data_IF_373266008924
#
_entry.id   IF_373266008924
#
_cell.length_a   1.000
_cell.length_b   1.000
_cell.length_c   1.000
_cell.angle_alpha   90.00
_cell.angle_beta   90.00
_cell.angle_gamma   90.00
#
_symmetry.space_group_name_H-M   'P 1'
#
loop_
_entity.id
_entity.type
_entity.pdbx_description
1 polymer ?
#
# COMPACT_ATOMS: atom_id res chain seq x y z
N UNK A 1 38.88 -26.95 -9.14
CA UNK A 1 38.06 -27.17 -9.82
C UNK A 1 36.65 -27.96 -9.14
N UNK A 2 36.17 -26.58 -7.64
CA UNK A 2 34.68 -27.87 -7.63
C UNK A 2 33.85 -27.18 -7.90
N UNK A 3 33.40 -28.21 -8.96
CA UNK A 3 31.86 -28.40 -8.63
C UNK A 3 31.08 -27.49 -8.39
N UNK A 4 30.49 -26.58 -9.42
CA UNK A 4 29.80 -25.22 -9.58
C UNK A 4 28.71 -25.90 -9.98
N UNK A 5 27.94 -26.06 -8.81
CA UNK A 5 26.45 -27.29 -9.01
C UNK A 5 25.19 -26.42 -9.81
N UNK A 6 25.03 -26.84 -10.86
CA UNK A 6 24.17 -26.72 -11.69
C UNK A 6 22.98 -26.75 -10.82
N UNK A 7 22.57 -25.81 -10.19
CA UNK A 7 21.14 -26.12 -9.17
C UNK A 7 20.22 -25.32 -10.32
N UNK A 8 19.32 -26.42 -11.12
CA UNK A 8 18.08 -25.55 -11.91
C UNK A 8 18.27 -24.10 -11.15
N UNK A 9 17.52 -23.10 -12.24
CA UNK A 9 16.75 -21.75 -12.12
C UNK A 9 15.11 -22.08 -11.89
N UNK A 10 14.67 -22.47 -10.93
CA UNK A 10 13.52 -23.42 -10.76
C UNK A 10 12.52 -22.07 -10.07
N UNK A 11 11.39 -22.21 -10.30
CA UNK A 11 10.08 -21.26 -9.85
C UNK A 11 10.05 -21.48 -8.18
N UNK A 12 10.45 -20.21 -7.82
CA UNK A 12 10.30 -20.08 -6.28
C UNK A 12 10.25 -18.58 -5.85
N UNK A 13 10.30 -18.33 -4.89
CA UNK A 13 9.57 -16.65 -4.69
C UNK A 13 10.48 -15.69 -5.17
N UNK A 14 11.35 -15.45 -5.87
CA UNK A 14 11.05 -14.27 -7.37
C UNK A 14 10.04 -14.46 -8.10
N UNK A 15 9.26 -16.06 -8.53
CA UNK A 15 8.34 -16.19 -9.40
C UNK A 15 7.05 -15.61 -8.57
N UNK A 16 6.95 -16.21 -7.24
CA UNK A 16 5.79 -16.41 -6.52
C UNK A 16 5.02 -14.66 -5.86
N UNK A 17 6.04 -14.21 -5.91
CA UNK A 17 6.07 -12.68 -5.23
C UNK A 17 5.04 -11.58 -6.46
N UNK A 18 5.57 -11.42 -7.66
CA UNK A 18 4.88 -10.82 -8.28
C UNK A 18 3.56 -11.66 -9.44
N UNK A 19 3.24 -12.42 -8.89
CA UNK A 19 1.87 -13.49 -8.88
C UNK A 19 1.04 -13.08 -7.78
N UNK A 20 1.42 -12.94 -6.86
CA UNK A 20 0.57 -12.30 -5.78
C UNK A 20 0.47 -10.73 -5.87
N UNK A 21 1.17 -10.44 -6.46
CA UNK A 21 1.10 -8.79 -6.58
C UNK A 21 0.35 -8.38 -7.68
N UNK A 22 0.21 -9.37 -8.48
CA UNK A 22 -0.39 -9.50 -10.13
C UNK A 22 -2.25 -9.31 -9.52
N UNK A 23 -2.40 -10.84 -8.65
CA UNK A 23 -3.74 -10.87 -8.31
C UNK A 23 -4.47 -9.89 -7.30
N UNK A 24 -3.16 -9.28 -6.56
CA UNK A 24 -4.00 -8.02 -5.75
C UNK A 24 -4.29 -7.24 -6.52
N UNK A 25 -3.25 -6.62 -7.36
CA UNK A 25 -3.27 -5.38 -8.39
C UNK A 25 -5.09 -5.76 -8.78
N UNK A 26 -5.01 -6.56 -9.94
CA UNK A 26 -6.00 -7.07 -10.23
C UNK A 26 -7.71 -7.13 -9.83
N UNK A 27 -7.53 -7.46 -8.57
CA UNK A 27 -8.57 -7.14 -7.66
C UNK A 27 -9.01 -5.72 -7.58
N UNK A 28 -7.80 -5.08 -7.17
CA UNK A 28 -8.04 -3.43 -7.03
C UNK A 28 -8.51 -2.37 -8.27
N UNK A 29 -7.90 -2.66 -9.43
CA UNK A 29 -8.56 -2.58 -10.67
C UNK A 29 -10.32 -3.20 -10.86
N UNK A 30 -10.53 -4.51 -10.57
CA UNK A 30 -11.76 -4.99 -10.36
C UNK A 30 -12.71 -4.21 -9.47
N UNK A 31 -12.13 -4.22 -7.99
CA UNK A 31 -13.47 -3.24 -7.54
C UNK A 31 -13.16 -1.37 -7.98
N UNK A 32 -11.97 -1.12 -7.97
CA UNK A 32 -12.16 0.61 -8.46
C UNK A 32 -12.54 0.37 -9.55
N UNK A 33 -12.99 -0.08 -11.00
CA UNK A 33 -13.98 0.03 -12.32
C UNK A 33 -15.54 -0.55 -11.54
N UNK A 34 -16.10 -1.39 -11.05
CA UNK A 34 -17.14 -1.94 -10.76
C UNK A 34 -17.85 -1.38 -9.47
N UNK A 35 -17.06 -1.43 -8.20
CA UNK A 35 -17.99 -0.81 -7.18
C UNK A 35 -17.65 0.42 -6.59
N UNK A 36 -16.48 1.34 -6.68
CA UNK A 36 -16.48 2.70 -6.49
C UNK A 36 -16.56 3.40 -7.62
N UNK A 37 -16.32 3.03 -8.72
CA UNK A 37 -16.66 3.74 -9.64
C UNK A 37 -15.16 4.55 -10.58
N UNK A 38 -15.18 4.66 -11.84
CA UNK A 38 -13.86 5.35 -12.18
C UNK A 38 -14.17 6.91 -12.44
N UNK A 39 -14.96 7.42 -13.06
CA UNK A 39 -14.94 8.83 -13.49
C UNK A 39 -16.45 8.98 -13.77
N UNK A 40 -17.11 10.31 -13.26
CA UNK A 40 -18.68 10.60 -13.33
C UNK A 40 -18.40 12.37 -14.29
N UNK A 41 -19.38 12.22 -14.79
CA UNK A 41 -19.62 13.38 -16.38
C UNK A 41 -19.44 14.79 -15.40
N UNK A 42 -20.27 15.25 -14.84
CA UNK A 42 -20.30 16.12 -14.14
C UNK A 42 -19.20 15.59 -12.54
N UNK A 43 -18.55 15.25 -12.30
CA UNK A 43 -18.30 15.37 -10.83
C UNK A 43 -16.36 14.93 -10.66
N UNK A 44 -16.17 14.86 -11.97
CA UNK A 44 -15.03 14.35 -12.22
C UNK A 44 -14.54 13.02 -11.78
N UNK A 45 -13.62 12.70 -11.18
CA UNK A 45 -12.65 11.04 -10.54
C UNK A 45 -13.51 10.59 -9.73
N UNK A 46 -13.39 9.34 -9.48
CA UNK A 46 -14.83 9.02 -8.21
C UNK A 46 -13.67 8.19 -7.35
N UNK A 47 -13.99 7.68 -6.49
CA UNK A 47 -13.24 6.68 -5.09
C UNK A 47 -12.44 5.68 -6.13
N UNK A 48 -13.01 4.97 -6.80
CA UNK A 48 -12.46 4.04 -7.87
C UNK A 48 -11.19 4.63 -8.41
N UNK A 49 -10.74 5.73 -9.16
CA UNK A 49 -9.94 6.01 -9.77
C UNK A 49 -8.38 5.65 -9.37
N UNK A 50 -8.20 6.12 -7.96
CA UNK A 50 -7.05 5.96 -7.84
C UNK A 50 -6.27 4.71 -7.54
N UNK A 51 -7.30 3.43 -6.91
CA UNK A 51 -6.91 2.15 -6.79
C UNK A 51 -6.94 1.44 -8.38
N UNK A 52 -7.64 1.73 -9.06
CA UNK A 52 -7.60 1.50 -10.64
C UNK A 52 -6.23 1.82 -11.30
N UNK A 53 -6.34 2.99 -11.36
CA UNK A 53 -4.67 3.30 -11.44
C UNK A 53 -3.03 2.86 -11.18
N UNK A 54 -3.27 2.87 -9.93
CA UNK A 54 -1.92 2.49 -9.09
C UNK A 54 -2.27 0.59 -9.25
N UNK A 55 -3.50 -0.23 -9.01
CA UNK A 55 -3.29 -1.20 -9.44
C UNK A 55 -3.16 -1.50 -10.86
N UNK A 56 -3.43 -0.87 -11.58
CA UNK A 56 -3.14 -1.14 -13.63
C UNK A 56 -1.41 -0.67 -13.71
N UNK A 57 -0.99 -0.03 -12.74
CA UNK A 57 0.71 0.30 -12.65
C UNK A 57 1.17 -1.04 -11.98
N UNK A 58 0.65 -1.43 -11.06
CA UNK A 58 0.98 -2.32 -10.29
C UNK A 58 1.02 -3.73 -10.86
N UNK A 59 -0.05 -3.93 -11.50
CA UNK A 59 -0.16 -4.86 -12.29
C UNK A 59 0.72 -5.06 -13.22
N UNK A 60 0.91 -4.21 -14.28
CA UNK A 60 2.37 -4.13 -15.54
C UNK A 60 3.48 -4.60 -14.78
N UNK A 61 4.10 -3.85 -13.62
CA UNK A 61 5.05 -3.89 -12.98
C UNK A 61 5.17 -5.55 -12.41
N UNK A 62 4.01 -5.77 -11.99
CA UNK A 62 4.22 -7.62 -11.73
C UNK A 62 4.59 -8.63 -12.53
N UNK A 63 4.08 -8.18 -14.12
CA UNK A 63 3.93 -9.13 -15.28
C UNK A 63 5.63 -8.93 -15.71
N UNK A 64 5.91 -7.52 -15.81
CA UNK A 64 7.53 -7.30 -16.03
C UNK A 64 8.48 -7.91 -15.00
N UNK A 65 7.78 -7.76 -13.54
CA UNK A 65 9.05 -8.37 -12.62
C UNK A 65 8.94 -9.90 -12.76
N UNK A 66 7.77 -10.65 -13.07
CA UNK A 66 7.76 -12.22 -13.52
C UNK A 66 8.29 -12.81 -14.40
N UNK A 67 8.75 -11.67 -15.53
CA UNK A 67 9.02 -12.15 -16.86
C UNK A 67 10.74 -12.09 -16.77
N UNK A 68 11.22 -11.00 -15.63
CA UNK A 68 12.76 -11.03 -15.52
C UNK A 68 13.26 -11.82 -14.37
N UNK A 69 12.21 -12.42 -13.06
CA UNK A 69 12.65 -13.01 -12.18
C UNK A 69 13.05 -14.11 -12.39
N UNK A 70 13.30 -14.93 -13.81
CA UNK A 70 13.44 -15.90 -14.34
C UNK A 70 15.06 -15.54 -14.40
N UNK A 71 15.50 -14.56 -14.95
CA UNK A 71 17.29 -14.11 -14.47
C UNK A 71 18.00 -13.81 -13.30
N UNK A 72 16.93 -13.91 -12.42
CA UNK A 72 17.47 -13.57 -11.20
C UNK A 72 18.26 -14.53 -10.57
N UNK A 73 18.89 -13.90 -9.39
CA UNK A 73 19.41 -14.67 -8.53
C UNK A 73 18.82 -14.95 -6.55
N UNK A 74 18.19 -15.99 -6.52
CA UNK A 74 17.70 -16.77 -5.31
C UNK A 74 17.09 -15.22 -4.53
N UNK A 75 15.89 -15.14 -3.96
CA UNK A 75 15.62 -14.20 -3.58
C UNK A 75 16.26 -14.11 -1.60
N UNK A 76 16.79 -13.49 -1.25
CA UNK A 76 17.21 -12.85 0.09
C UNK A 76 16.37 -12.24 0.78
N UNK A 77 15.67 -12.48 1.97
CA UNK A 77 14.11 -12.06 2.47
C UNK A 77 15.05 -11.04 4.16
N UNK A 78 15.87 -10.01 3.95
CA UNK A 78 16.42 -9.28 5.36
C UNK A 78 14.63 -9.43 6.49
N UNK A 79 15.53 -9.60 7.48
CA UNK A 79 14.29 -9.63 8.70
C UNK A 79 13.98 -8.00 9.00
N UNK A 80 15.04 -7.23 8.23
CA UNK A 80 14.69 -5.96 8.45
C UNK A 80 13.16 -5.23 7.58
N UNK A 81 13.07 -5.78 6.34
CA UNK A 81 12.16 -5.31 5.79
C UNK A 81 10.73 -5.71 5.72
N UNK A 82 10.45 -6.72 6.97
CA UNK A 82 9.16 -6.89 7.75
C UNK A 82 9.14 -5.91 8.73
N UNK A 83 9.85 -5.21 9.20
CA UNK A 83 9.22 -3.80 10.02
C UNK A 83 7.95 -3.01 8.62
N UNK A 84 8.56 -2.74 7.62
CA UNK A 84 7.19 -2.44 6.86
C UNK A 84 5.86 -3.02 6.66
N UNK A 85 6.23 -4.72 6.90
CA UNK A 85 5.07 -5.32 6.69
C UNK A 85 4.10 -5.10 7.66
N UNK A 86 4.69 -4.92 8.75
CA UNK A 86 4.10 -5.46 10.49
C UNK A 86 3.59 -3.62 10.51
N UNK A 87 3.81 -2.56 9.40
CA UNK A 87 3.54 -1.27 9.56
C UNK A 87 2.42 -1.17 8.67
N UNK A 88 2.39 -1.90 8.04
CA UNK A 88 1.28 -2.12 6.99
C UNK A 88 0.00 -2.81 7.51
N UNK A 89 0.38 -3.98 8.12
CA UNK A 89 -0.49 -4.35 9.20
C UNK A 89 -1.03 -3.81 10.26
N UNK A 90 0.04 -3.05 10.83
CA UNK A 90 -0.70 -2.02 12.19
C UNK A 90 -1.39 -0.91 12.02
N UNK A 91 -1.82 -0.69 10.33
CA UNK A 91 -2.35 0.83 9.61
C UNK A 91 -4.10 -0.14 9.56
N UNK A 92 -3.56 -1.46 9.07
CA UNK A 92 -5.21 -2.26 9.09
C UNK A 92 -5.83 -2.53 10.01
N UNK A 93 -5.43 -3.19 11.25
CA UNK A 93 -6.28 -3.56 12.26
C UNK A 93 -6.19 -1.96 12.75
N UNK A 94 -5.15 -0.76 13.17
CA UNK A 94 -5.63 0.54 13.44
C UNK A 94 -7.17 0.89 13.31
N UNK A 95 -7.26 0.58 11.69
CA UNK A 95 -8.58 1.76 11.02
C UNK A 95 -9.96 0.86 11.35
N UNK A 96 -10.38 -0.29 12.47
CA UNK A 96 -10.90 -1.09 12.75
C UNK A 96 -11.30 -0.39 14.25
N UNK A 97 -9.79 -0.19 14.68
CA UNK A 97 -10.23 0.81 15.56
C UNK A 97 -10.51 1.86 16.11
N UNK A 98 -9.76 2.64 15.19
CA UNK A 98 -10.00 4.33 15.29
C UNK A 98 -9.94 4.66 13.88
N UNK A 99 -10.31 4.15 12.61
CA UNK A 99 -10.19 4.35 11.41
C UNK A 99 -9.12 4.81 10.54
N UNK A 100 -9.54 5.19 9.50
CA UNK A 100 -8.08 4.96 8.57
C UNK A 100 -6.87 6.57 8.80
N UNK A 101 -7.78 6.86 8.74
CA UNK A 101 -7.33 8.65 8.68
C UNK A 101 -6.22 9.04 9.99
N UNK A 102 -6.61 8.43 10.87
CA UNK A 102 -5.81 8.42 12.09
C UNK A 102 -5.05 7.74 12.72
N UNK A 103 -5.30 6.41 12.13
CA UNK A 103 -4.29 4.83 11.91
C UNK A 103 -2.69 5.67 10.86
N UNK A 104 -3.14 5.90 10.01
CA UNK A 104 -1.72 6.26 9.07
C UNK A 104 -1.39 7.32 9.57
N UNK A 105 -2.58 8.46 10.03
CA UNK A 105 -1.50 9.41 10.98
C UNK A 105 -0.62 9.02 12.01
N UNK A 106 -0.88 8.14 12.64
CA UNK A 106 -0.62 7.71 13.94
C UNK A 106 0.70 7.17 13.34
N UNK A 107 0.44 6.14 12.68
CA UNK A 107 1.84 5.56 11.84
C UNK A 107 2.94 6.42 11.04
N UNK A 108 2.40 7.46 10.17
CA UNK A 108 3.69 8.24 9.72
C UNK A 108 4.37 9.21 10.67
N UNK A 109 3.31 9.46 12.06
CA UNK A 109 4.33 10.16 13.03
C UNK A 109 5.20 9.12 14.07
N UNK A 110 4.88 7.53 14.39
CA UNK A 110 5.63 6.71 14.48
C UNK A 110 6.47 6.31 13.69
N UNK A 111 6.47 5.87 12.46
CA UNK A 111 7.65 5.63 11.38
C UNK A 111 8.82 6.86 11.68
N UNK A 112 8.33 8.01 10.82
CA UNK A 112 9.26 8.95 10.54
C UNK A 112 10.24 9.45 11.78
N UNK A 113 9.64 9.39 13.54
CA UNK A 113 10.06 9.53 14.61
C UNK A 113 11.11 8.40 15.49
N UNK A 114 10.50 7.10 15.50
CA UNK A 114 11.35 5.89 15.70
C UNK A 114 12.00 5.09 15.03
N UNK A 115 11.37 4.66 13.76
CA UNK A 115 11.65 3.90 13.09
C UNK A 115 12.91 5.05 12.48
N UNK A 116 12.94 5.97 11.58
CA UNK A 116 13.59 6.87 10.43
C UNK A 116 14.35 7.66 11.54
N UNK A 117 14.07 8.19 12.70
CA UNK A 117 14.77 8.67 13.60
C UNK A 117 14.76 10.25 13.32
N UNK A 118 13.61 10.73 12.52
CA UNK A 118 14.25 12.02 12.26
C UNK A 118 13.96 12.96 13.23
N UNK A 119 14.07 14.72 12.73
CA UNK A 119 13.78 15.53 14.08
C UNK A 119 12.29 15.75 13.96
N UNK A 120 11.65 16.42 15.13
CA UNK A 120 10.27 16.56 15.46
C UNK A 120 9.64 17.52 14.33
N UNK A 121 10.84 18.76 14.01
CA UNK A 121 10.30 19.52 13.15
C UNK A 121 9.89 19.05 11.65
N UNK A 122 10.88 18.07 11.20
CA UNK A 122 10.98 17.36 10.11
C UNK A 122 9.53 16.23 9.96
N UNK A 123 9.38 15.35 11.22
CA UNK A 123 8.02 14.21 11.52
C UNK A 123 6.69 15.46 11.24
N UNK A 124 6.40 16.66 11.99
CA UNK A 124 5.64 17.16 12.18
C UNK A 124 5.25 17.65 10.84
N UNK A 125 6.24 18.18 9.92
CA UNK A 125 5.79 18.85 8.81
C UNK A 125 5.22 17.97 7.91
N UNK A 126 6.18 16.69 7.64
CA UNK A 126 6.14 16.13 6.76
C UNK A 126 4.48 15.42 6.99
N UNK A 127 4.28 15.12 8.45
CA UNK A 127 3.07 14.68 9.05
C UNK A 127 1.62 15.80 8.23
N UNK A 128 1.88 17.33 8.12
CA UNK A 128 0.82 17.82 8.04
C UNK A 128 0.29 18.13 6.47
N UNK A 129 2.26 17.88 5.75
CA UNK A 129 1.92 17.61 4.45
C UNK A 129 0.91 16.46 3.66
N UNK A 130 1.24 15.21 4.62
CA UNK A 130 0.45 14.28 4.25
C UNK A 130 -0.89 14.07 4.91
N UNK A 131 -1.07 14.39 5.65
CA UNK A 131 -2.39 14.59 6.22
C UNK A 131 -3.17 15.85 5.24
N UNK A 132 -2.97 16.85 4.82
CA UNK A 132 -3.50 17.86 4.04
C UNK A 132 -3.54 16.99 2.69
N UNK A 133 -2.95 16.24 1.98
CA UNK A 133 -2.83 15.68 0.71
C UNK A 133 -4.17 14.37 1.37
N UNK A 134 -3.80 13.61 2.07
CA UNK A 134 -5.16 12.97 2.11
C UNK A 134 -5.98 13.47 2.10
N UNK A 135 -6.64 14.04 3.08
CA UNK A 135 -8.05 14.96 3.07
C UNK A 135 -8.40 15.69 1.97
N UNK A 136 -7.32 16.62 1.30
CA UNK A 136 -7.65 17.35 -0.09
C UNK A 136 -8.01 15.91 -1.06
N UNK A 137 -6.63 15.41 -1.74
CA UNK A 137 -7.22 14.23 -2.18
C UNK A 137 -8.21 13.35 -2.13
N UNK A 138 -8.31 12.33 -1.03
CA UNK A 138 -9.04 11.45 -0.72
C UNK A 138 -10.43 11.33 -0.12
N UNK A 139 -10.34 12.93 0.73
CA UNK A 139 -11.81 13.13 1.33
C UNK A 139 -12.65 14.07 0.61
N UNK A 140 -11.89 15.38 0.31
CA UNK A 140 -12.82 16.53 -0.45
C UNK A 140 -12.38 15.77 -2.04
N UNK A 141 -11.74 15.54 -2.59
CA UNK A 141 -12.00 15.82 -4.57
C UNK A 141 -12.27 14.23 -4.70
N UNK A 142 -12.06 13.41 -4.34
CA UNK A 142 -12.76 11.64 -3.97
C UNK A 142 -13.71 11.44 -3.68
N UNK A 143 -13.79 11.94 -2.50
CA UNK A 143 -14.90 11.24 -1.74
C UNK A 143 -15.09 10.32 -0.76
N UNK A 144 -13.81 9.43 -0.56
CA UNK A 144 -13.78 7.72 -1.02
C UNK A 144 -14.24 7.98 0.82
N UNK A 145 -15.06 6.89 1.10
CA UNK A 145 -16.10 6.75 2.11
C UNK A 145 -14.79 5.69 2.89
N UNK A 146 -14.10 6.63 3.71
CA UNK A 146 -13.72 5.72 5.19
C UNK A 146 -13.90 5.57 5.93
N UNK A 147 -13.51 4.11 6.39
CA UNK A 147 -14.05 3.68 7.88
C UNK A 147 -13.48 4.76 8.90
N UNK A 148 -14.50 4.63 10.14
CA UNK A 148 -14.53 5.37 11.32
C UNK A 148 -13.74 5.01 12.03
N UNK A 149 -14.07 3.71 12.53
CA UNK A 149 -13.55 2.69 13.43
C UNK A 149 -14.47 2.74 14.62
N UNK A 150 -14.64 1.56 15.42
CA UNK A 150 -15.50 1.44 16.22
C UNK A 150 -15.46 1.62 17.33
N UNK A 151 -14.01 2.56 17.96
CA UNK A 151 -13.86 3.83 19.03
C UNK A 151 -14.25 5.26 18.80
N UNK A 152 -14.10 5.76 17.56
CA UNK A 152 -14.67 6.94 17.19
C UNK A 152 -16.03 6.54 17.07
N UNK A 153 -16.90 5.84 16.51
CA UNK A 153 -18.26 5.70 16.20
C UNK A 153 -19.24 6.05 17.93
N UNK A 154 -18.04 5.09 18.65
CA UNK A 154 -18.22 4.83 20.31
C UNK A 154 -18.59 6.25 21.02
N UNK A 155 -17.78 6.95 20.42
CA UNK A 155 -17.49 8.51 21.55
C UNK A 155 -17.81 9.51 20.64
N UNK A 156 -18.28 9.65 19.17
CA UNK A 156 -19.20 10.28 18.31
C UNK A 156 -20.67 10.29 18.40
N UNK A 157 -21.23 9.49 18.86
CA UNK A 157 -22.47 9.24 19.14
C UNK A 157 -22.94 10.09 20.19
#
# INVERSE_FOLDING_TARGET
>A
MSEYSSRKKGFGGNQIMPIIFAAVAALFVWMGLKKYGFWHPAKGPLPGFYPTIIGAGLFVMSVLGFIFSFKDKKPIFPRENWWAVIGGLSIIVGTFIIGLIPSVGIYVIVWLRWFEGCSWKVTLITFAVIMAIVIGCFVLWLQVPFPRGVLLELILK
#
